data_IF_668581422426
#
_entry.id   IF_668581422426
#
_cell.length_a   1.000
_cell.length_b   1.000
_cell.length_c   1.000
_cell.angle_alpha   90.00
_cell.angle_beta   90.00
_cell.angle_gamma   90.00
#
_symmetry.space_group_name_H-M   'P 1'
#
loop_
_entity.id
_entity.type
_entity.pdbx_description
1 polymer ?
#
# COMPACT_ATOMS: atom_id res chain seq x y z
N UNK A 1 13.74 -0.53 3.82
CA UNK A 1 14.33 -1.33 3.01
C UNK A 1 12.69 -1.47 1.45
N UNK A 2 11.71 -0.98 1.81
CA UNK A 2 10.85 -1.05 0.79
C UNK A 2 11.05 -0.47 -0.76
N UNK A 3 12.59 0.62 -0.73
CA UNK A 3 12.88 1.36 -2.01
C UNK A 3 14.16 1.27 -2.18
N UNK A 4 14.78 0.11 -1.57
CA UNK A 4 16.24 -0.52 -2.41
C UNK A 4 15.77 -1.06 -3.61
N UNK A 5 16.88 -0.69 -4.73
CA UNK A 5 17.08 -1.20 -6.01
C UNK A 5 17.63 -2.59 -6.01
N UNK A 6 18.25 -3.13 -5.31
CA UNK A 6 19.15 -4.32 -5.11
C UNK A 6 18.22 -5.17 -4.32
N UNK A 7 17.08 -4.88 -3.85
CA UNK A 7 15.85 -5.56 -2.96
C UNK A 7 15.54 -6.17 -4.04
N UNK A 8 14.40 -5.14 -4.73
CA UNK A 8 13.71 -5.08 -5.36
C UNK A 8 13.03 -5.02 -7.00
N UNK A 9 14.74 -5.03 -7.77
CA UNK A 9 14.79 -4.30 -8.77
C UNK A 9 15.06 -2.99 -9.18
N UNK A 10 15.21 -2.67 -10.45
CA UNK A 10 14.77 -1.39 -10.83
C UNK A 10 13.98 -0.69 -10.93
N UNK A 11 12.73 -1.08 -11.15
CA UNK A 11 11.53 -0.74 -10.63
C UNK A 11 10.34 -0.64 -9.41
N UNK A 12 11.62 -0.13 -8.69
CA UNK A 12 11.21 -0.44 -7.09
C UNK A 12 10.26 0.83 -6.76
N UNK A 13 9.95 2.04 -7.36
CA UNK A 13 9.54 3.32 -7.56
C UNK A 13 8.60 3.25 -7.93
N UNK A 14 8.22 2.23 -8.60
CA UNK A 14 7.16 2.03 -9.79
C UNK A 14 5.77 1.53 -8.51
N UNK A 15 4.19 1.40 -9.13
CA UNK A 15 3.45 1.56 -8.28
C UNK A 15 2.99 -0.31 -8.72
N UNK A 16 3.89 -1.58 -8.64
CA UNK A 16 3.18 -1.88 -9.10
C UNK A 16 2.32 -3.41 -8.36
N UNK A 17 1.27 -3.34 -8.30
CA UNK A 17 0.75 -4.51 -7.25
C UNK A 17 0.60 -6.08 -7.91
N UNK A 18 1.03 -6.09 -9.14
CA UNK A 18 1.15 -7.68 -10.10
C UNK A 18 2.62 -8.00 -9.40
N UNK A 19 3.62 -7.57 -8.89
CA UNK A 19 4.56 -7.62 -8.67
C UNK A 19 4.75 -8.82 -7.35
N UNK A 20 3.35 -8.88 -6.48
CA UNK A 20 3.37 -10.07 -5.55
C UNK A 20 2.39 -11.14 -5.68
N UNK A 21 2.45 -11.30 -7.55
CA UNK A 21 1.59 -12.64 -8.16
C UNK A 21 2.38 -13.11 -9.12
N UNK A 22 2.72 -14.38 -8.84
CA UNK A 22 3.67 -15.62 -9.60
C UNK A 22 2.64 -15.15 -11.12
N UNK A 23 3.63 -14.82 -12.10
CA UNK A 23 3.15 -14.45 -13.71
C UNK A 23 2.89 -15.56 -14.31
N UNK A 24 3.28 -17.01 -13.86
CA UNK A 24 2.76 -18.52 -14.16
C UNK A 24 1.83 -19.01 -13.74
N UNK A 25 1.59 -18.95 -12.73
CA UNK A 25 0.73 -19.63 -11.75
C UNK A 25 -0.41 -18.92 -11.40
N UNK A 26 -0.33 -17.72 -10.97
CA UNK A 26 -1.29 -16.84 -10.68
C UNK A 26 -1.46 -16.78 -9.42
N UNK A 27 -0.75 -17.72 -8.71
CA UNK A 27 -0.82 -17.50 -6.80
C UNK A 27 -0.28 -16.17 -6.89
N UNK A 28 -0.77 -16.02 -5.23
CA UNK A 28 0.49 -15.02 -4.06
C UNK A 28 1.22 -15.01 -4.05
N UNK A 29 2.40 -14.76 -4.13
CA UNK A 29 4.12 -14.82 -4.05
C UNK A 29 3.75 -14.78 -2.69
N UNK A 30 4.73 -15.52 -2.00
CA UNK A 30 5.09 -15.35 -0.39
C UNK A 30 6.27 -14.57 -0.24
N UNK A 31 6.56 -14.13 0.52
CA UNK A 31 8.15 -12.85 0.42
C UNK A 31 8.02 -12.82 1.76
N UNK A 32 9.50 -13.26 2.19
CA UNK A 32 9.83 -12.91 3.57
C UNK A 32 9.25 -11.36 4.52
N UNK A 33 9.23 -11.93 5.41
CA UNK A 33 9.04 -10.35 6.70
C UNK A 33 10.20 -9.49 6.61
N UNK A 34 11.52 -10.48 6.23
CA UNK A 34 12.47 -9.41 6.53
C UNK A 34 12.65 -8.71 5.87
N UNK A 35 12.45 -8.96 3.88
CA UNK A 35 12.43 -8.29 2.70
C UNK A 35 11.32 -7.34 2.65
N UNK A 36 10.41 -8.12 2.79
CA UNK A 36 8.73 -7.07 3.72
C UNK A 36 8.30 -6.38 4.77
N UNK A 37 9.65 -5.92 4.97
CA UNK A 37 9.30 -5.78 6.78
C UNK A 37 7.90 -4.83 7.40
N UNK A 38 6.77 -4.51 6.84
CA UNK A 38 5.86 -3.77 6.93
C UNK A 38 4.75 -3.71 8.46
N UNK A 39 4.77 -5.03 8.75
CA UNK A 39 4.53 -5.51 9.95
C UNK A 39 5.94 -6.49 11.17
N UNK A 40 6.96 -5.90 11.12
CA UNK A 40 8.61 -5.90 11.33
C UNK A 40 8.48 -7.58 10.65
N UNK A 41 9.70 -8.40 11.80
CA UNK A 41 9.29 -9.84 11.35
C UNK A 41 9.81 -10.77 13.14
N UNK A 42 10.12 -11.80 12.64
CA UNK A 42 10.35 -12.76 14.06
C UNK A 42 9.50 -12.26 14.91
N UNK A 43 10.08 -12.75 16.40
CA UNK A 43 9.35 -13.49 17.65
C UNK A 43 8.11 -11.75 18.27
N UNK A 44 8.49 -10.44 17.73
CA UNK A 44 7.96 -8.93 17.95
C UNK A 44 7.45 -8.49 16.77
N UNK A 45 6.93 -9.76 15.73
CA UNK A 45 5.68 -9.22 14.80
C UNK A 45 4.56 -8.63 14.67
N UNK A 46 4.13 -7.78 13.98
CA UNK A 46 2.87 -6.37 14.82
C UNK A 46 1.68 -8.00 15.02
N UNK A 47 1.34 -8.05 16.31
CA UNK A 47 0.83 -8.82 16.78
C UNK A 47 -1.03 -9.01 16.06
N UNK A 48 -1.14 -7.33 15.37
CA UNK A 48 -1.99 -6.86 14.87
C UNK A 48 -2.19 -7.22 13.42
N UNK A 49 -1.08 -7.48 12.89
CA UNK A 49 -1.00 -7.76 11.98
C UNK A 49 -2.48 -8.40 11.05
N UNK A 50 -2.82 -9.41 11.04
CA UNK A 50 -4.20 -10.58 10.31
C UNK A 50 -5.48 -8.97 10.50
N UNK A 51 -5.68 -8.68 11.79
CA UNK A 51 -6.74 -7.72 11.83
C UNK A 51 -6.51 -6.56 10.97
N UNK A 52 -5.30 -5.84 10.63
CA UNK A 52 -5.08 -4.69 9.93
C UNK A 52 -5.36 -5.03 8.73
N UNK A 53 -4.88 -6.12 8.11
CA UNK A 53 -4.95 -7.05 6.97
C UNK A 53 -6.37 -6.72 6.20
N UNK A 54 -7.37 -7.62 7.45
CA UNK A 54 -8.74 -7.63 6.91
C UNK A 54 -9.27 -6.38 7.08
N UNK A 55 -8.97 -5.52 8.03
CA UNK A 55 -9.51 -4.28 8.23
C UNK A 55 -9.68 -3.66 6.59
N UNK A 56 -8.10 -3.21 6.35
CA UNK A 56 -7.80 -2.72 4.82
C UNK A 56 -8.47 -3.27 3.71
N UNK A 57 -8.64 -4.56 3.41
CA UNK A 57 -9.23 -5.03 2.92
C UNK A 57 -10.89 -4.98 2.22
N UNK A 58 -11.47 -5.22 3.69
CA UNK A 58 -12.77 -4.84 3.54
C UNK A 58 -13.48 -3.23 3.42
N UNK A 59 -12.35 -2.59 3.77
CA UNK A 59 -12.39 -1.26 3.77
C UNK A 59 -12.02 -0.83 2.21
N UNK A 60 -11.41 -1.41 1.33
CA UNK A 60 -10.73 -1.33 0.04
C UNK A 60 -11.93 -1.69 -0.73
N UNK A 61 -12.13 -2.62 -0.36
CA UNK A 61 -13.43 -3.32 -1.22
C UNK A 61 -14.90 -2.31 -1.16
N UNK A 62 -15.26 -2.05 -0.07
CA UNK A 62 -16.33 -1.43 0.29
C UNK A 62 -15.90 0.15 -0.47
N UNK A 63 -15.11 0.61 -0.42
CA UNK A 63 -15.40 2.11 -1.24
C UNK A 63 -15.02 2.48 -2.50
N UNK A 64 -14.08 1.53 -3.08
CA UNK A 64 -13.67 1.11 -4.53
C UNK A 64 -14.81 0.63 -5.03
N UNK A 65 -15.87 -0.06 -4.66
CA UNK A 65 -16.99 -0.37 -5.66
C UNK A 65 -17.94 0.40 -5.21
N UNK A 66 -17.80 0.99 -4.59
CA UNK A 66 -18.88 2.37 -4.88
C UNK A 66 -18.85 4.03 -5.24
N UNK A 67 -17.79 4.22 -5.15
CA UNK A 67 -17.23 5.57 -5.67
C UNK A 67 -15.62 5.23 -6.03
N UNK A 68 -15.38 6.40 -7.09
CA UNK A 68 -14.46 6.51 -7.59
C UNK A 68 -13.58 8.10 -6.32
N UNK A 69 -12.24 7.73 -6.85
CA UNK A 69 -11.28 8.88 -6.06
C UNK A 69 -10.55 9.31 -6.46
N UNK A 70 -10.47 10.97 -6.76
CA UNK A 70 -8.95 12.00 -7.46
C UNK A 70 -8.49 12.62 -6.72
N UNK A 71 -7.36 12.67 -6.79
CA UNK A 71 -6.81 13.66 -5.80
C UNK A 71 -6.51 14.96 -6.75
N UNK A 72 -6.63 16.14 -5.73
CA UNK A 72 -7.18 17.55 -6.12
C UNK A 72 -5.85 17.99 -6.62
N UNK A 73 -4.72 17.58 -6.12
CA UNK A 73 -3.11 18.14 -6.18
C UNK A 73 -2.61 16.47 -7.35
N UNK A 74 -1.73 17.17 -8.03
CA UNK A 74 -0.67 15.62 -8.76
C UNK A 74 -0.24 15.01 -7.07
N UNK A 75 -0.37 13.72 -6.96
CA UNK A 75 -0.01 13.17 -5.83
C UNK A 75 1.69 13.23 -5.84
N UNK A 76 2.44 13.54 -6.71
CA UNK A 76 4.04 13.38 -6.58
C UNK A 76 4.19 14.93 -5.97
N UNK A 77 3.18 15.60 -6.03
CA UNK A 77 3.73 16.61 -5.04
C UNK A 77 3.66 16.69 -3.41
N UNK A 78 3.06 15.67 -3.12
CA UNK A 78 3.10 15.29 -1.70
C UNK A 78 3.78 15.16 -0.86
N UNK A 79 4.33 16.12 -0.28
CA UNK A 79 5.78 15.89 1.04
C UNK A 79 4.67 15.26 2.18
N UNK A 80 5.70 14.79 3.20
CA UNK A 80 5.45 13.96 4.18
C UNK A 80 5.59 14.85 6.00
N UNK A 81 4.83 14.80 6.70
CA UNK A 81 5.39 15.29 7.75
C UNK A 81 6.60 14.48 8.48
N UNK A 82 7.57 15.06 9.68
CA UNK A 82 8.50 14.02 10.47
C UNK A 82 6.93 13.52 11.60
N UNK A 83 6.89 12.61 11.80
CA UNK A 83 5.76 12.29 13.05
C UNK A 83 5.62 10.47 13.16
N UNK A 84 5.10 9.74 14.43
CA UNK A 84 5.31 8.52 14.22
C UNK A 84 5.32 7.48 13.29
N UNK A 85 3.57 7.93 12.44
CA UNK A 85 3.99 7.48 11.41
C UNK A 85 4.28 7.73 10.39
N UNK A 86 4.13 7.93 8.69
CA UNK A 86 4.23 8.37 7.72
C UNK A 86 3.04 9.18 7.14
N UNK A 87 2.99 10.71 7.45
CA UNK A 87 1.64 11.20 7.33
C UNK A 87 2.01 12.24 6.53
N UNK A 88 0.84 12.61 5.38
CA UNK A 88 1.36 14.05 4.00
C UNK A 88 1.31 14.92 4.99
N UNK A 89 2.32 16.04 4.78
CA UNK A 89 2.32 17.60 5.01
C UNK A 89 0.88 18.46 4.29
N UNK A 90 0.07 18.35 5.47
CA UNK A 90 -1.11 19.10 5.18
C UNK A 90 -2.25 18.51 4.58
N UNK A 91 -3.52 18.87 4.29
CA UNK A 91 -4.14 18.80 3.59
C UNK A 91 -3.82 17.26 2.30
N UNK A 92 -4.96 16.27 2.54
CA UNK A 92 -5.06 15.54 1.21
C UNK A 92 -6.60 15.63 0.81
N UNK A 93 -7.06 16.75 -0.10
CA UNK A 93 -8.44 17.38 -1.07
C UNK A 93 -8.09 15.90 -1.75
N UNK A 94 -9.40 15.45 -2.03
CA UNK A 94 -9.83 13.93 -2.84
C UNK A 94 -11.87 14.44 -3.25
N UNK A 95 -11.27 14.76 -4.64
CA UNK A 95 -12.72 14.83 -5.15
C UNK A 95 -13.41 12.99 -5.05
N UNK A 96 -14.69 12.51 -4.66
CA UNK A 96 -15.33 11.47 -4.76
C UNK A 96 -16.59 11.74 -5.75
N UNK A 97 -16.27 10.79 -6.48
CA UNK A 97 -18.04 10.60 -7.27
C UNK A 97 -18.08 9.05 -7.13
N UNK A 98 -19.26 9.24 -7.40
CA UNK A 98 -19.59 7.47 -7.19
C UNK A 98 -19.87 6.73 -8.28
N UNK A 99 -19.39 5.64 -8.16
CA UNK A 99 -19.42 4.42 -9.40
C UNK A 99 -20.59 4.04 -9.88
N UNK A 100 -21.04 4.70 -11.67
CA UNK A 100 -22.08 4.23 -12.24
C UNK A 100 -21.55 2.63 -12.48
N UNK A 101 -22.80 2.05 -11.97
CA UNK A 101 -22.62 0.49 -12.32
C UNK A 101 -23.84 0.18 -13.51
#
# INVERSE_FOLDING_TARGET
MGRISTVWGPDVDEFKPERWIDPISGKIKMVSPFKFSVFLGGPRICLGMKFALAEVKITLAKLLSQFNFKTLKDPFDFTYRSSLTLQIKGPLDVAVSRVNI
#
